data_IF_365133153666
#
_entry.id   IF_365133153666
#
_cell.length_a   1.000
_cell.length_b   1.000
_cell.length_c   1.000
_cell.angle_alpha   90.00
_cell.angle_beta   90.00
_cell.angle_gamma   90.00
#
_symmetry.space_group_name_H-M   'P 1'
#
loop_
_entity.id
_entity.type
_entity.pdbx_description
1 polymer ?
#
# COMPACT_ATOMS: atom_id res chain seq x y z
N UNK A 1 -10.88 5.42 -20.39
CA UNK A 1 -12.64 4.91 -20.66
C UNK A 1 -12.58 4.49 -18.93
N UNK A 2 -13.44 5.26 -18.32
CA UNK A 2 -13.32 5.36 -16.82
C UNK A 2 -14.83 4.21 -16.75
N UNK A 3 -14.72 3.25 -15.92
CA UNK A 3 -15.98 2.35 -15.11
C UNK A 3 -16.43 2.87 -14.40
N UNK A 4 -17.58 2.26 -13.93
CA UNK A 4 -19.28 2.95 -13.29
C UNK A 4 -18.28 1.57 -12.10
N UNK A 5 -18.49 2.68 -10.91
CA UNK A 5 -17.87 2.17 -9.29
C UNK A 5 -17.05 1.89 -9.13
N UNK A 6 -15.68 2.15 -10.03
CA UNK A 6 -14.57 1.45 -9.83
C UNK A 6 -14.12 3.00 -10.08
N UNK A 7 -12.87 3.34 -8.53
CA UNK A 7 -11.87 4.29 -8.96
C UNK A 7 -10.97 4.38 -9.92
N UNK A 8 -11.07 5.53 -10.58
CA UNK A 8 -10.31 6.14 -12.25
C UNK A 8 -9.07 6.12 -11.86
N UNK A 9 -8.21 6.07 -10.49
CA UNK A 9 -6.68 5.65 -10.10
C UNK A 9 -6.60 4.26 -10.35
N UNK A 10 -7.54 3.17 -10.42
CA UNK A 10 -7.19 2.17 -10.66
C UNK A 10 -6.77 1.56 -12.26
N UNK A 11 -5.99 1.31 -12.61
CA UNK A 11 -5.21 1.02 -13.83
C UNK A 11 -6.11 -0.56 -14.40
N UNK A 12 -6.34 -0.89 -15.43
CA UNK A 12 -5.99 -1.96 -15.83
C UNK A 12 -5.75 -3.24 -15.34
N UNK A 13 -3.63 -2.49 -15.41
CA UNK A 13 -2.97 -3.59 -15.21
C UNK A 13 -2.93 -4.00 -13.79
N UNK A 14 -3.36 -2.91 -13.07
CA UNK A 14 -3.42 -2.87 -11.07
C UNK A 14 -4.84 -3.27 -10.58
N UNK A 15 -5.90 -2.98 -11.79
CA UNK A 15 -6.95 -4.25 -10.98
C UNK A 15 -6.75 -5.69 -11.61
N UNK A 16 -5.72 -6.14 -12.71
CA UNK A 16 -5.58 -7.41 -13.25
C UNK A 16 -4.83 -8.04 -12.07
N UNK A 17 -4.13 -7.01 -11.80
CA UNK A 17 -2.78 -7.99 -10.25
C UNK A 17 -3.98 -8.33 -9.65
N UNK A 18 -4.92 -7.31 -8.54
CA UNK A 18 -5.56 -7.62 -7.48
C UNK A 18 -6.34 -8.63 -7.58
N UNK A 19 -7.29 -8.53 -8.98
CA UNK A 19 -7.72 -9.73 -9.15
C UNK A 19 -7.59 -10.94 -9.57
N UNK A 20 -6.26 -11.01 -9.49
CA UNK A 20 -5.14 -12.45 -9.53
C UNK A 20 -4.40 -12.94 -8.17
N UNK A 21 -4.19 -11.90 -7.46
CA UNK A 21 -4.16 -12.37 -5.71
C UNK A 21 -4.91 -13.17 -5.34
N UNK A 22 -4.36 -14.36 -4.57
CA UNK A 22 -4.49 -14.70 -3.52
C UNK A 22 -4.40 -14.92 -1.98
N UNK A 23 -5.17 -15.34 -1.60
CA UNK A 23 -4.75 -15.59 0.53
C UNK A 23 -2.86 -15.43 0.55
N UNK A 24 -2.37 -14.56 1.10
CA UNK A 24 -1.08 -14.27 1.57
C UNK A 24 -0.26 -13.88 0.57
N UNK A 25 -1.23 -13.65 -0.72
CA UNK A 25 -0.66 -12.54 -1.75
C UNK A 25 -0.10 -11.09 -1.26
N UNK A 26 0.92 -10.49 -1.46
CA UNK A 26 1.83 -8.96 -0.97
C UNK A 26 1.69 -8.12 -2.15
N UNK A 27 1.57 -6.79 -1.86
CA UNK A 27 2.14 -5.75 -2.91
C UNK A 27 2.42 -4.68 -2.27
N UNK A 28 3.24 -4.10 -2.61
CA UNK A 28 4.35 -3.19 -2.09
C UNK A 28 3.71 -1.38 -3.12
N UNK A 29 3.24 -0.32 -2.31
CA UNK A 29 3.30 0.76 -2.34
C UNK A 29 4.37 1.26 -2.37
N UNK A 30 5.05 1.47 -3.03
CA UNK A 30 6.31 2.00 -3.05
C UNK A 30 6.52 3.63 -3.19
N UNK A 31 7.08 4.83 -2.59
CA UNK A 31 7.38 5.83 -3.14
C UNK A 31 8.65 6.11 -4.00
N UNK A 32 8.74 7.56 -4.26
CA UNK A 32 9.69 7.57 -5.68
C UNK A 32 11.86 6.94 -5.42
N UNK A 33 11.49 7.14 -4.34
CA UNK A 33 13.13 7.11 -3.72
C UNK A 33 13.58 5.15 -4.11
N UNK A 34 11.84 4.53 -3.26
CA UNK A 34 12.28 2.91 -3.37
C UNK A 34 13.00 2.84 -4.72
N UNK A 35 13.85 1.51 -4.58
CA UNK A 35 14.13 1.02 -5.69
C UNK A 35 13.28 0.32 -6.24
N UNK A 36 11.90 0.27 -6.85
CA UNK A 36 11.14 -0.36 -7.45
C UNK A 36 11.72 -1.43 -8.47
N UNK A 37 12.26 -0.96 -9.23
CA UNK A 37 12.66 -1.47 -11.09
C UNK A 37 13.78 -2.43 -10.29
N UNK A 38 14.60 -2.80 -9.43
CA UNK A 38 15.68 -3.50 -9.13
C UNK A 38 14.76 -4.70 -8.18
N UNK A 39 13.72 -4.52 -7.10
CA UNK A 39 13.42 -5.08 -6.77
C UNK A 39 12.11 -5.93 -7.06
N UNK A 40 10.98 -5.45 -7.69
CA UNK A 40 9.60 -6.21 -8.35
C UNK A 40 9.71 -6.61 -9.16
N UNK A 41 8.89 -7.42 -8.58
CA UNK A 41 8.73 -9.18 -9.65
C UNK A 41 7.71 -8.38 -10.49
N UNK A 42 6.79 -7.72 -10.48
CA UNK A 42 5.59 -6.98 -11.66
C UNK A 42 6.04 -5.32 -11.37
N UNK A 43 6.54 -4.52 -11.99
CA UNK A 43 6.34 -3.44 -11.69
C UNK A 43 4.97 -2.31 -12.29
N UNK A 44 3.98 -1.97 -11.85
CA UNK A 44 3.10 -0.86 -12.21
C UNK A 44 3.58 0.24 -11.76
N UNK A 45 4.07 1.48 -12.61
CA UNK A 45 4.29 2.50 -12.57
C UNK A 45 3.28 3.85 -12.52
N UNK A 46 2.82 4.39 -11.32
CA UNK A 46 2.30 5.78 -10.68
C UNK A 46 2.53 7.45 -11.27
N UNK A 47 2.73 7.79 -12.48
CA UNK A 47 3.27 9.12 -11.75
C UNK A 47 2.76 9.91 -11.66
N UNK A 48 3.33 10.98 -10.36
CA UNK A 48 3.08 12.34 -10.17
C UNK A 48 1.07 11.82 -9.16
N UNK A 49 1.32 10.83 -8.52
CA UNK A 49 -0.05 10.35 -7.90
C UNK A 49 0.73 10.04 -6.35
N UNK A 50 0.11 10.42 -5.17
CA UNK A 50 0.98 9.99 -3.47
C UNK A 50 0.06 8.77 -3.40
N UNK A 51 0.73 7.89 -2.69
CA UNK A 51 0.14 6.76 -1.85
C UNK A 51 -1.38 6.90 -1.17
N UNK A 52 -1.53 7.71 -0.50
CA UNK A 52 -2.74 8.21 -0.13
C UNK A 52 -3.84 8.17 -1.06
N UNK A 53 -4.34 8.39 -2.34
CA UNK A 53 -5.54 8.41 -2.87
C UNK A 53 -5.41 6.73 -3.38
N UNK A 54 -4.27 6.44 -3.68
CA UNK A 54 -3.94 4.94 -4.76
C UNK A 54 -4.44 3.56 -3.28
N UNK A 55 -4.36 4.26 -1.83
CA UNK A 55 -4.40 3.57 -1.09
C UNK A 55 -5.89 3.32 -0.85
N UNK A 56 -6.51 4.62 -0.70
CA UNK A 56 -8.52 4.49 -0.78
C UNK A 56 -8.63 3.80 -1.96
N UNK A 57 -8.38 4.20 -2.90
CA UNK A 57 -8.79 2.97 -4.10
C UNK A 57 -8.60 1.44 -4.57
N UNK A 58 -7.09 1.17 -3.67
CA UNK A 58 -7.13 -0.41 -3.34
C UNK A 58 -7.89 -0.83 -2.19
N UNK A 59 -7.63 -0.67 -1.06
CA UNK A 59 -8.67 -1.16 -0.11
C UNK A 59 -10.12 -0.91 -0.36
N UNK A 60 -10.19 -0.30 -0.94
CA UNK A 60 -12.00 -0.53 -1.18
C UNK A 60 -12.48 -1.97 -1.79
N UNK A 61 -11.27 -2.68 -2.40
CA UNK A 61 -11.52 -3.91 -3.37
C UNK A 61 -10.44 -4.99 -2.90
N UNK A 62 -9.35 -4.62 -1.98
CA UNK A 62 -8.48 -5.84 -1.22
C UNK A 62 -8.64 -5.70 0.55
N UNK A 63 -9.48 -6.55 0.57
CA UNK A 63 -9.29 -7.24 2.01
C UNK A 63 -7.87 -7.54 2.78
N UNK A 64 -7.88 -6.72 3.98
CA UNK A 64 -6.61 -6.86 4.52
C UNK A 64 -6.61 -7.94 5.17
N UNK A 65 -5.60 -8.86 5.26
CA UNK A 65 -5.48 -10.31 5.98
C UNK A 65 -5.37 -9.99 7.45
N UNK A 66 -6.78 -10.87 8.50
CA UNK A 66 -6.69 -10.65 9.71
C UNK A 66 -6.07 -11.83 10.67
N UNK A 67 -5.65 -12.44 9.73
CA UNK A 67 -4.72 -14.20 10.70
C UNK A 67 -3.34 -13.30 10.93
N UNK A 68 -2.65 -12.61 10.82
CA UNK A 68 -1.36 -12.33 10.86
C UNK A 68 -1.41 -11.24 12.01
N UNK A 69 -0.37 -10.89 12.76
CA UNK A 69 -0.16 -9.83 13.72
C UNK A 69 0.08 -8.62 12.83
N UNK A 70 0.96 -8.54 11.58
CA UNK A 70 1.04 -7.44 10.85
C UNK A 70 0.80 -7.48 9.70
N UNK A 71 -0.57 -7.26 9.00
CA UNK A 71 -0.69 -7.89 7.75
C UNK A 71 -0.58 -6.36 6.73
N UNK A 72 0.31 -5.41 7.63
CA UNK A 72 0.91 -3.99 6.84
C UNK A 72 1.93 -3.84 7.34
N UNK A 73 2.84 -3.80 6.43
CA UNK A 73 4.18 -3.22 6.95
C UNK A 73 4.92 -1.43 6.20
N UNK A 74 5.54 -0.80 7.15
CA UNK A 74 6.25 0.24 6.70
C UNK A 74 7.26 0.27 6.82
N UNK A 75 8.69 0.50 6.24
CA UNK A 75 10.10 0.97 6.38
C UNK A 75 9.60 2.10 7.72
N UNK A 76 10.76 1.75 9.12
CA UNK A 76 11.05 2.40 9.88
C UNK A 76 11.64 3.12 10.04
N UNK A 77 11.54 4.90 10.15
CA UNK A 77 12.29 5.97 9.76
C UNK A 77 13.72 6.18 10.58
N UNK A 78 14.69 5.83 9.85
CA UNK A 78 15.59 6.08 10.36
C UNK A 78 16.15 7.03 12.09
N UNK A 79 16.60 6.75 12.25
CA UNK A 79 16.73 7.54 13.82
C UNK A 79 17.46 8.91 13.55
N UNK A 80 18.44 8.85 12.71
CA UNK A 80 18.94 10.12 12.18
C UNK A 80 18.31 10.68 11.12
N UNK A 81 16.70 10.38 10.68
CA UNK A 81 16.22 11.13 9.82
C UNK A 81 15.70 12.50 9.94
N UNK A 82 15.86 13.65 9.53
CA UNK A 82 14.95 14.74 9.19
C UNK A 82 13.49 14.84 9.12
N UNK A 83 12.62 13.81 8.89
CA UNK A 83 11.33 13.65 8.88
C UNK A 83 10.95 13.79 10.18
N UNK A 84 9.62 15.08 10.21
CA UNK A 84 8.47 15.62 11.30
C UNK A 84 6.97 15.43 11.24
N UNK A 85 7.06 14.51 9.93
CA UNK A 85 5.64 14.30 9.44
C UNK A 85 4.88 13.04 10.41
N UNK A 86 3.79 13.01 9.73
CA UNK A 86 2.74 11.29 10.56
C UNK A 86 2.22 10.44 9.64
N UNK A 87 3.36 9.89 8.56
CA UNK A 87 2.64 9.61 7.11
C UNK A 87 1.99 7.81 8.07
N UNK A 88 2.74 7.36 9.33
CA UNK A 88 1.98 6.17 9.96
C UNK A 88 1.30 6.93 10.27
N UNK A 89 0.87 7.30 10.96
CA UNK A 89 -0.67 7.73 11.41
C UNK A 89 -1.61 8.37 9.88
N UNK A 90 -1.27 8.65 9.16
CA UNK A 90 -2.06 9.22 8.02
C UNK A 90 -2.14 7.90 6.97
N UNK A 91 -1.62 6.80 7.37
CA UNK A 91 -1.79 5.65 6.79
C UNK A 91 -2.46 4.74 7.69
N UNK A 92 -2.42 4.91 8.92
CA UNK A 92 -3.43 4.17 9.73
C UNK A 92 -5.16 4.65 9.53
N UNK A 93 -5.62 5.79 9.49
CA UNK A 93 -6.15 6.15 9.73
C UNK A 93 -7.22 5.88 8.23
N UNK A 94 -6.45 5.50 7.39
CA UNK A 94 -6.43 5.22 6.17
C UNK A 94 -7.21 3.42 5.84
N UNK A 95 -6.05 2.80 7.05
CA UNK A 95 -6.41 1.53 6.96
C UNK A 95 -7.95 1.36 7.86
N UNK A 96 -8.01 2.14 9.15
CA UNK A 96 -8.74 1.70 10.17
C UNK A 96 -10.51 2.55 9.41
N UNK A 97 -10.41 2.93 8.25
CA UNK A 97 -11.62 3.62 7.36
C UNK A 97 -11.94 2.63 6.53
N UNK A 98 -11.41 1.25 6.25
CA UNK A 98 -11.44 0.06 5.38
C UNK A 98 -11.27 -0.95 6.11
N UNK A 99 -11.08 -1.06 7.38
CA UNK A 99 -11.03 -2.42 8.01
C UNK A 99 -11.97 -2.55 9.09
N UNK A 100 -12.68 -3.45 9.65
CA UNK A 100 -14.20 -3.51 10.32
C UNK A 100 -13.00 -3.68 12.05
N UNK A 101 -11.75 -3.99 11.57
CA UNK A 101 -10.87 -4.32 12.97
C UNK A 101 -9.49 -3.46 12.71
N UNK A 102 -9.17 -3.33 14.02
CA UNK A 102 -7.44 -2.11 14.17
C UNK A 102 -6.45 -3.17 13.27
N UNK A 103 -5.99 -2.85 12.28
CA UNK A 103 -4.96 -3.35 11.49
C UNK A 103 -3.71 -2.45 12.48
N UNK A 104 -2.71 -3.59 12.45
CA UNK A 104 -1.63 -3.66 12.88
C UNK A 104 -0.76 -3.17 12.15
N UNK A 105 0.32 -2.00 11.94
CA UNK A 105 1.21 -1.85 11.39
C UNK A 105 2.34 -1.98 11.40
N UNK A 106 3.41 -3.28 11.04
CA UNK A 106 4.67 -3.97 11.46
C UNK A 106 5.56 -2.60 11.00
N UNK A 107 6.73 -2.32 11.23
CA UNK A 107 7.89 -1.61 11.24
C UNK A 107 9.34 -2.52 10.52
N UNK A 108 9.81 -2.79 9.34
CA UNK A 108 10.81 -3.23 9.15
C UNK A 108 12.05 -2.07 9.24
N UNK A 109 13.14 -2.67 9.06
CA UNK A 109 14.38 -2.10 8.96
C UNK A 109 14.98 -1.57 7.67
N UNK A 110 15.55 -1.33 6.69
CA UNK A 110 15.87 -1.31 5.70
C UNK A 110 16.22 -2.17 4.92
N UNK A 111 16.97 -3.09 5.23
CA UNK A 111 17.46 -4.29 5.07
C UNK A 111 16.84 -5.38 5.08
N UNK A 112 15.75 -5.56 6.43
CA UNK A 112 14.36 -6.52 5.87
C UNK A 112 13.65 -7.01 4.79
#
# INVERSE_FOLDING_TARGET
MVLKHLNPLLSPELMTVLMCMGHGDEIVFSDRNFPSSSNAKRLITYQGTTIEPLLHAVLHHLPIDYLVEHPVHMMRIPSDSDYTGNILGDYQRILDTYNSKPTNIGLLDRQD
#
